data_IF_185039278600
#
_entry.id   IF_185039278600
#
_cell.length_a   1.000
_cell.length_b   1.000
_cell.length_c   1.000
_cell.angle_alpha   90.00
_cell.angle_beta   90.00
_cell.angle_gamma   90.00
#
_symmetry.space_group_name_H-M   'P 1'
#
loop_
_entity.id
_entity.type
_entity.pdbx_description
1 polymer ?
#
# COMPACT_ATOMS: atom_id res chain seq x y z
N UNK A 1 -8.29 14.80 17.34
CA UNK A 1 -9.59 13.57 17.06
C UNK A 1 -10.44 13.90 16.21
N UNK A 2 -10.97 15.28 15.48
CA UNK A 2 -11.02 15.24 14.29
C UNK A 2 -10.22 14.75 12.81
N UNK A 3 -9.21 14.79 13.40
CA UNK A 3 -8.25 14.37 11.85
C UNK A 3 -8.44 13.55 10.75
N UNK A 4 -9.00 12.46 11.46
CA UNK A 4 -9.25 10.66 11.69
C UNK A 4 -10.60 10.62 10.25
N UNK A 5 -11.47 11.42 10.53
CA UNK A 5 -12.40 11.66 9.83
C UNK A 5 -12.59 12.86 8.38
N UNK A 6 -11.73 13.50 8.47
CA UNK A 6 -11.27 13.86 7.04
C UNK A 6 -10.55 13.25 6.00
N UNK A 7 -10.00 11.81 6.19
CA UNK A 7 -9.48 11.42 4.98
C UNK A 7 -10.67 10.14 4.43
N UNK A 8 -11.37 10.01 5.11
CA UNK A 8 -12.42 8.47 4.71
C UNK A 8 -13.46 9.08 3.94
N UNK A 9 -13.82 10.78 3.59
CA UNK A 9 -14.92 10.66 2.96
C UNK A 9 -14.67 11.65 1.96
N UNK A 10 -13.33 11.56 0.92
CA UNK A 10 -13.08 12.97 0.12
C UNK A 10 -13.59 12.73 -1.28
N UNK A 11 -13.65 13.15 -1.89
CA UNK A 11 -14.41 13.49 -3.64
C UNK A 11 -13.29 12.71 -4.05
N UNK A 12 -12.65 11.81 -5.33
CA UNK A 12 -11.97 11.85 -6.25
C UNK A 12 -12.53 12.29 -7.50
N UNK A 13 -11.64 12.84 -8.51
CA UNK A 13 -11.85 13.30 -9.53
C UNK A 13 -10.91 12.56 -10.54
N UNK A 14 -11.19 11.79 -11.46
CA UNK A 14 -10.11 11.36 -12.77
C UNK A 14 -8.90 10.80 -12.51
N UNK A 15 -8.89 10.33 -11.06
CA UNK A 15 -7.32 9.69 -10.59
C UNK A 15 -7.24 7.84 -11.22
N UNK A 16 -6.18 8.06 -11.83
CA UNK A 16 -5.88 6.63 -11.92
C UNK A 16 -5.37 5.55 -10.68
N UNK A 17 -6.72 4.65 -10.21
CA UNK A 17 -6.70 3.80 -8.81
C UNK A 17 -6.03 2.78 -9.15
N UNK A 18 -5.68 2.32 -10.20
CA UNK A 18 -5.78 0.61 -10.88
C UNK A 18 -4.46 -0.01 -10.40
N UNK A 19 -3.59 0.66 -9.53
CA UNK A 19 -2.64 0.18 -9.01
C UNK A 19 -2.53 -0.63 -7.56
N UNK A 20 -4.09 -0.50 -7.42
CA UNK A 20 -4.80 -0.61 -5.91
C UNK A 20 -6.03 -1.31 -6.09
N UNK A 21 -6.82 -0.82 -7.17
CA UNK A 21 -8.08 -1.38 -7.14
C UNK A 21 -8.33 -2.19 -9.25
N UNK A 22 -8.13 -3.49 -8.83
CA UNK A 22 -8.48 -4.05 -10.10
C UNK A 22 -9.43 -3.65 -11.02
N UNK A 23 -10.51 -3.89 -10.24
CA UNK A 23 -12.06 -4.31 -10.48
C UNK A 23 -13.11 -3.80 -9.80
N UNK A 24 -13.90 -3.00 -10.21
CA UNK A 24 -15.03 -2.74 -9.74
C UNK A 24 -16.61 -3.49 -9.77
N UNK A 25 -17.24 -3.23 -8.75
CA UNK A 25 -18.93 -3.89 -8.72
C UNK A 25 -19.30 -3.16 -10.12
N UNK A 26 -19.59 -3.64 -11.22
CA UNK A 26 -20.58 -3.10 -12.61
C UNK A 26 -19.43 -2.19 -13.35
N UNK A 27 -18.32 -2.86 -13.52
CA UNK A 27 -17.19 -2.53 -14.21
C UNK A 27 -17.08 -1.15 -15.05
N UNK A 28 -16.87 -0.52 -13.12
CA UNK A 28 -16.55 0.96 -13.56
C UNK A 28 -15.15 1.28 -13.15
N UNK A 29 -14.83 1.87 -14.49
CA UNK A 29 -13.09 2.27 -14.94
C UNK A 29 -12.64 2.30 -14.04
N UNK A 30 -11.44 1.89 -13.18
CA UNK A 30 -10.44 2.74 -11.92
C UNK A 30 -9.37 3.08 -12.78
N UNK A 31 -9.10 3.54 -14.12
CA UNK A 31 -8.02 4.34 -14.47
C UNK A 31 -8.43 5.72 -14.66
N UNK A 32 -9.75 6.02 -14.85
CA UNK A 32 -10.50 7.35 -14.54
C UNK A 32 -11.10 7.23 -13.89
N UNK A 33 -11.18 7.23 -12.17
CA UNK A 33 -11.63 6.97 -11.05
C UNK A 33 -12.59 8.50 -10.92
N UNK A 34 -13.63 8.49 -10.62
CA UNK A 34 -14.76 9.37 -10.18
C UNK A 34 -15.54 9.18 -8.68
N UNK A 35 -15.63 9.67 -7.79
CA UNK A 35 -16.66 9.29 -6.63
C UNK A 35 -16.41 10.66 -5.69
N UNK A 36 -17.86 10.55 -5.21
CA UNK A 36 -18.27 12.01 -4.27
C UNK A 36 -17.03 11.64 -3.29
N UNK A 37 -17.94 10.45 -2.93
CA UNK A 37 -17.51 9.62 -1.14
C UNK A 37 -16.74 7.96 -1.50
N UNK A 38 -15.44 8.65 -1.04
CA UNK A 38 -14.38 7.71 -1.50
C UNK A 38 -14.54 6.82 0.00
N UNK A 39 -14.34 5.61 -0.05
CA UNK A 39 -14.13 4.75 1.00
C UNK A 39 -12.90 5.31 1.91
N UNK A 40 -11.76 4.71 3.01
CA UNK A 40 -10.86 5.24 3.28
C UNK A 40 -9.35 4.58 2.48
N UNK A 41 -9.93 3.13 2.13
CA UNK A 41 -8.59 2.53 1.15
C UNK A 41 -8.86 2.82 0.34
N UNK A 42 -9.81 3.50 -0.79
CA UNK A 42 -10.28 3.92 -2.03
C UNK A 42 -9.45 5.47 -1.54
N UNK A 43 -9.82 6.18 -1.08
CA UNK A 43 -8.89 7.90 -0.72
C UNK A 43 -7.06 7.65 -0.44
N UNK A 44 -6.95 6.24 0.27
CA UNK A 44 -5.50 6.22 0.16
C UNK A 44 -5.11 5.91 -0.71
N UNK A 45 -5.51 4.98 -1.78
CA UNK A 45 -5.07 4.51 -2.92
C UNK A 45 -5.01 5.50 -3.98
N UNK A 46 -6.27 6.61 -4.02
CA UNK A 46 -6.02 7.61 -4.81
C UNK A 46 -4.75 8.87 -4.68
N UNK A 47 -4.68 8.96 -3.19
CA UNK A 47 -3.90 9.47 -2.63
C UNK A 47 -2.18 9.43 -3.13
N UNK A 48 -1.93 7.75 -2.38
CA UNK A 48 -0.80 7.77 -3.24
C UNK A 48 -0.27 7.49 -4.62
N UNK A 49 -1.30 7.06 -5.73
CA UNK A 49 -1.20 6.91 -6.78
C UNK A 49 -1.03 8.86 -7.44
N UNK A 50 -1.88 9.83 -6.83
CA UNK A 50 -1.86 11.08 -7.25
C UNK A 50 -0.39 11.48 -6.73
N UNK A 51 0.17 11.59 -5.49
CA UNK A 51 1.65 11.59 -5.17
C UNK A 51 2.70 10.93 -5.92
N UNK A 52 2.44 9.76 -6.90
CA UNK A 52 3.47 9.63 -7.61
C UNK A 52 3.21 10.19 -8.54
N UNK A 53 2.34 10.76 -9.37
CA UNK A 53 1.94 11.45 -10.35
C UNK A 53 2.56 12.57 -10.41
N UNK A 54 2.95 13.19 -9.28
CA UNK A 54 3.21 14.39 -9.10
C UNK A 54 4.51 14.62 -9.13
N UNK A 55 5.28 13.33 -9.03
CA UNK A 55 6.49 13.17 -8.85
C UNK A 55 7.58 12.84 -7.68
N UNK A 56 6.28 12.39 -6.68
CA UNK A 56 7.44 12.21 -5.50
C UNK A 56 7.68 11.03 -5.19
N UNK A 57 8.93 11.08 -4.56
CA UNK A 57 9.92 9.99 -4.63
C UNK A 57 9.99 9.21 -3.34
N UNK A 58 9.24 9.67 -2.42
CA UNK A 58 9.16 8.87 -1.15
C UNK A 58 7.91 9.06 -1.00
N UNK A 59 7.18 7.75 0.04
CA UNK A 59 6.01 7.33 0.23
C UNK A 59 6.49 7.54 1.70
N UNK A 60 5.75 8.48 2.59
CA UNK A 60 5.78 7.82 4.25
C UNK A 60 4.12 7.93 4.76
N UNK A 61 4.25 6.24 5.71
CA UNK A 61 3.02 5.82 6.17
C UNK A 61 2.97 5.18 7.44
N UNK A 62 1.82 5.34 7.98
CA UNK A 62 1.92 5.25 9.03
C UNK A 62 0.60 3.93 9.25
N UNK A 63 0.83 2.86 10.01
CA UNK A 63 0.11 2.00 10.02
C UNK A 63 -1.02 2.26 10.32
N UNK A 64 -0.98 3.33 11.99
CA UNK A 64 -1.93 3.60 12.91
C UNK A 64 -3.08 3.87 12.37
N UNK A 65 -2.48 5.35 11.30
CA UNK A 65 -3.65 6.17 9.72
C UNK A 65 -4.42 5.90 9.13
N UNK A 66 -3.53 4.49 8.70
CA UNK A 66 -3.94 3.87 7.21
C UNK A 66 -4.83 2.67 7.33
N UNK A 67 -5.73 2.76 6.21
CA UNK A 67 -6.97 1.39 5.99
C UNK A 67 -5.83 0.41 5.83
N UNK A 68 -6.20 -0.43 6.73
CA UNK A 68 -5.56 -1.86 7.07
C UNK A 68 -6.09 -2.68 5.89
N UNK A 69 -6.87 -3.13 5.03
CA UNK A 69 -7.22 -3.52 4.25
C UNK A 69 -6.74 -2.99 3.02
N UNK A 70 -6.15 -1.89 2.98
CA UNK A 70 -4.84 -1.34 1.57
C UNK A 70 -3.66 -1.84 1.89
N UNK A 71 -3.32 -1.78 3.30
CA UNK A 71 -1.29 -2.16 3.89
C UNK A 71 -1.36 -3.27 3.42
N UNK A 72 -2.29 -4.42 4.03
CA UNK A 72 -2.14 -5.60 4.37
C UNK A 72 -3.47 -6.68 3.87
N UNK A 73 -3.17 -7.99 3.85
CA UNK A 73 -4.18 -8.19 4.04
C UNK A 73 -4.16 -9.92 4.60
N UNK A 74 -4.34 -10.59 5.86
CA UNK A 74 -4.05 -11.84 6.02
C UNK A 74 -4.77 -12.91 5.14
N UNK A 75 -4.07 -14.34 5.17
CA UNK A 75 -3.87 -15.27 4.47
C UNK A 75 -4.97 -15.80 4.54
N UNK A 76 -5.65 -15.77 5.94
CA UNK A 76 -7.24 -16.28 5.82
C UNK A 76 -8.20 -15.81 5.14
N UNK A 77 -7.94 -14.19 5.25
CA UNK A 77 -8.90 -13.27 4.35
C UNK A 77 -8.72 -13.38 3.24
N UNK A 78 -6.97 -13.63 2.70
CA UNK A 78 -7.64 -13.82 1.22
C UNK A 78 -8.01 -15.04 0.65
N UNK A 79 -8.23 -16.19 1.71
CA UNK A 79 -9.06 -17.20 1.23
C UNK A 79 -10.60 -17.43 1.30
N UNK A 80 -10.86 -16.46 1.86
CA UNK A 80 -12.45 -16.40 2.43
C UNK A 80 -12.84 -15.84 1.58
N UNK A 81 -12.54 -14.09 1.20
CA UNK A 81 -13.04 -13.34 0.33
C UNK A 81 -11.92 -13.06 -1.56
N UNK A 82 -12.56 -14.45 -2.02
CA UNK A 82 -11.43 -14.28 -3.31
C UNK A 82 -11.97 -13.50 -4.39
N UNK A 83 -13.11 -12.59 -4.33
CA UNK A 83 -13.41 -11.84 -5.67
C UNK A 83 -13.35 -10.31 -4.45
N UNK A 84 -11.81 -9.79 -3.98
CA UNK A 84 -11.63 -8.72 -3.52
C UNK A 84 -10.63 -7.54 -5.06
N UNK A 85 -11.37 -6.60 -4.66
CA UNK A 85 -10.99 -6.03 -5.93
C UNK A 85 -10.02 -5.19 -5.17
N UNK A 86 -9.51 -4.84 -3.92
CA UNK A 86 -8.30 -4.09 -3.41
C UNK A 86 -7.13 -4.77 -3.68
N UNK A 87 -6.07 -4.36 -4.01
CA UNK A 87 -4.71 -5.44 -4.00
C UNK A 87 -3.88 -4.27 -2.99
N UNK A 88 -3.53 -4.49 -2.15
CA UNK A 88 -2.81 -4.25 -1.07
C UNK A 88 -1.31 -3.93 -1.35
N UNK A 89 -1.27 -2.70 -0.65
CA UNK A 89 0.14 -2.35 -0.73
C UNK A 89 1.30 -3.35 -0.42
N UNK A 90 1.51 -4.19 0.51
CA UNK A 90 2.26 -5.26 0.61
C UNK A 90 2.61 -5.95 -0.73
N UNK A 91 1.82 -6.09 -1.37
CA UNK A 91 1.91 -6.75 -2.61
C UNK A 91 2.51 -5.75 -3.92
N UNK A 92 2.79 -4.46 -3.40
CA UNK A 92 3.03 -3.49 -4.63
C UNK A 92 3.87 -2.60 -4.45
N UNK A 93 4.45 -2.43 -2.64
CA UNK A 93 5.87 -1.82 -2.57
C UNK A 93 7.31 -2.11 -3.40
N UNK A 94 7.01 -3.14 -3.28
CA UNK A 94 8.37 -3.91 -4.37
C UNK A 94 8.19 -3.06 -5.58
N UNK A 95 7.30 -3.62 -6.29
CA UNK A 95 7.12 -2.78 -7.82
C UNK A 95 6.87 -1.26 -7.83
N UNK A 96 6.36 -0.88 -6.71
CA UNK A 96 6.72 1.23 -6.42
C UNK A 96 8.24 1.65 -6.64
N UNK A 97 9.16 0.63 -5.55
CA UNK A 97 10.40 0.86 -5.62
C UNK A 97 10.93 0.46 -7.11
N UNK A 98 10.76 -0.87 -7.47
CA UNK A 98 11.77 -1.24 -8.48
C UNK A 98 11.21 -0.51 -10.26
N UNK A 99 9.87 -0.28 -10.32
CA UNK A 99 9.62 0.49 -11.79
C UNK A 99 9.32 1.49 -11.41
N UNK A 100 9.11 2.69 -10.61
CA UNK A 100 8.79 3.63 -10.41
C UNK A 100 9.60 4.50 -9.50
N UNK A 101 10.70 3.86 -8.86
CA UNK A 101 11.70 4.52 -8.64
C UNK A 101 11.79 5.15 -6.97
N UNK A 102 9.67 4.78 -6.19
CA UNK A 102 9.93 5.81 -5.23
C UNK A 102 10.14 4.80 -3.78
N UNK A 103 10.94 5.40 -3.28
CA UNK A 103 11.16 5.00 -2.06
C UNK A 103 9.86 4.65 -0.99
N UNK A 104 9.81 3.59 -0.25
CA UNK A 104 8.72 4.10 1.26
C UNK A 104 9.14 4.10 2.24
N UNK A 105 8.39 4.51 2.94
CA UNK A 105 9.15 4.57 4.69
C UNK A 105 8.17 4.22 5.05
N UNK A 106 7.89 3.01 6.16
CA UNK A 106 6.70 2.88 7.15
C UNK A 106 7.09 3.20 8.35
N UNK A 107 6.42 3.83 9.20
CA UNK A 107 6.11 3.47 10.92
C UNK A 107 4.88 2.41 10.79
N UNK A 108 5.14 1.41 11.94
CA UNK A 108 4.67 0.18 12.03
C UNK A 108 5.14 -0.51 13.35
N UNK A 109 3.90 -1.13 14.10
CA UNK A 109 3.70 -1.35 15.64
C UNK A 109 2.62 -2.55 15.75
N UNK A 110 1.72 -3.21 14.56
CA UNK A 110 0.82 -4.00 14.80
C UNK A 110 1.32 -5.48 13.90
N UNK A 111 2.33 -5.08 12.97
CA UNK A 111 2.36 -6.12 12.06
C UNK A 111 3.99 -6.26 11.48
N UNK A 112 4.55 -7.45 11.28
CA UNK A 112 5.64 -7.81 11.27
C UNK A 112 5.53 -8.11 9.40
N UNK A 113 4.61 -8.45 8.41
CA UNK A 113 4.41 -8.67 7.35
C UNK A 113 5.26 -8.15 6.53
N UNK A 114 5.26 -6.85 6.74
CA UNK A 114 6.60 -5.63 5.82
C UNK A 114 8.29 -5.97 5.85
N UNK A 115 8.81 -7.27 7.02
CA UNK A 115 9.81 -7.07 7.37
C UNK A 115 10.99 -7.75 6.52
N UNK A 116 10.41 -8.39 5.82
CA UNK A 116 10.93 -9.19 4.71
C UNK A 116 10.89 -8.34 3.35
N UNK A 117 10.25 -7.44 3.15
CA UNK A 117 10.42 -6.45 2.19
C UNK A 117 11.48 -5.70 2.45
N UNK A 118 11.37 -5.22 3.44
CA UNK A 118 12.67 -4.00 4.10
C UNK A 118 13.61 -3.78 3.82
N UNK A 119 14.38 -3.03 3.20
CA UNK A 119 15.71 -3.24 2.71
C UNK A 119 16.61 -2.42 3.98
N UNK A 120 15.83 -1.63 4.90
CA UNK A 120 16.44 -1.63 5.85
C UNK A 120 15.19 -1.35 7.40
N UNK A 121 15.27 -2.08 8.27
CA UNK A 121 14.60 -1.80 9.37
C UNK A 121 15.37 -1.30 11.03
N UNK A 122 14.57 0.00 11.43
CA UNK A 122 15.00 0.85 12.59
C UNK A 122 14.07 0.41 13.75
N UNK A 123 14.72 -0.14 14.59
CA UNK A 123 13.49 0.01 16.30
C UNK A 123 14.14 1.32 16.73
N UNK A 124 13.02 1.45 17.31
CA UNK A 124 13.04 2.66 18.38
C UNK A 124 12.79 2.21 19.53
N UNK A 125 13.61 2.34 20.33
CA UNK A 125 13.83 1.59 21.71
C UNK A 125 13.70 2.45 22.67
N UNK A 126 12.92 2.89 24.24
CA UNK A 126 13.37 4.30 24.57
C UNK A 126 13.46 5.30 23.68
N UNK A 127 12.84 5.33 22.86
CA UNK A 127 13.07 6.70 21.75
C UNK A 127 14.27 6.78 21.26
N UNK A 128 15.19 5.68 21.16
CA UNK A 128 16.69 5.81 20.47
C UNK A 128 16.57 4.97 18.94
N UNK A 129 17.07 5.09 17.87
CA UNK A 129 16.83 4.37 16.69
C UNK A 129 17.80 3.67 17.08
N UNK A 130 17.49 2.05 16.31
CA UNK A 130 19.11 1.13 16.48
C UNK A 130 18.61 0.25 15.31
N UNK A 131 19.11 -0.20 14.31
CA UNK A 131 19.87 -0.84 13.22
C UNK A 131 19.22 -2.14 13.67
N UNK A 132 17.93 -2.70 13.37
CA UNK A 132 17.58 -4.22 13.91
C UNK A 132 17.44 -4.93 12.34
N UNK A 133 17.76 -4.62 11.42
CA UNK A 133 17.76 -5.37 9.60
C UNK A 133 18.02 -6.74 9.85
N UNK A 134 19.33 -7.38 10.33
CA UNK A 134 19.33 -7.88 10.21
C UNK A 134 18.29 -9.72 11.36
N UNK A 135 18.10 -8.32 12.16
CA UNK A 135 17.69 -9.36 13.85
C UNK A 135 16.07 -9.21 13.11
N UNK A 136 15.34 -8.28 11.78
CA UNK A 136 14.04 -8.60 11.48
C UNK A 136 13.63 -9.29 10.55
N UNK A 137 14.61 -9.86 9.73
CA UNK A 137 15.01 -10.85 8.47
C UNK A 137 14.94 -12.13 9.07
N UNK A 138 15.95 -12.27 10.72
CA UNK A 138 16.23 -14.00 11.33
C UNK A 138 14.97 -14.41 11.80
N UNK A 139 13.85 -13.38 12.51
CA UNK A 139 12.67 -13.28 12.71
C UNK A 139 11.78 -13.98 11.76
N UNK A 140 11.45 -13.09 11.00
CA UNK A 140 11.02 -13.30 9.90
C UNK A 140 11.06 -14.63 9.06
N UNK A 141 11.99 -15.23 8.69
CA UNK A 141 12.42 -16.61 8.80
C UNK A 141 11.94 -17.59 9.18
N UNK A 142 12.54 -17.79 11.09
CA UNK A 142 12.07 -18.65 11.24
C UNK A 142 10.91 -18.63 11.95
N UNK A 143 9.92 -18.00 11.74
CA UNK A 143 8.29 -18.04 12.02
C UNK A 143 7.99 -19.22 11.35
N UNK A 144 8.90 -19.17 9.66
CA UNK A 144 8.12 -20.22 8.78
C UNK A 144 6.88 -19.71 7.90
N UNK A 145 6.39 -18.26 8.54
CA UNK A 145 5.89 -17.88 7.63
C UNK A 145 5.78 -18.34 6.07
N UNK A 146 5.24 -19.31 5.38
CA UNK A 146 5.36 -18.96 4.09
C UNK A 146 4.61 -17.85 3.38
N UNK A 147 5.73 -16.64 3.19
CA UNK A 147 5.37 -15.66 2.78
C UNK A 147 3.92 -15.89 1.43
N UNK A 148 3.12 -15.46 1.18
CA UNK A 148 2.02 -16.24 0.50
C UNK A 148 2.18 -15.32 -0.83
N UNK A 149 3.74 -15.50 -1.36
CA UNK A 149 3.95 -15.72 -2.77
C UNK A 149 3.98 -16.45 -3.54
N UNK A 150 2.86 -17.18 -3.12
CA UNK A 150 1.54 -18.14 -3.98
C UNK A 150 0.27 -17.70 -4.34
N UNK A 151 -0.16 -16.57 -3.99
CA UNK A 151 -0.93 -15.63 -4.60
C UNK A 151 -0.13 -14.69 -6.03
N UNK A 152 -0.60 -15.38 -6.60
CA UNK A 152 0.07 -14.78 -8.08
C UNK A 152 -0.21 -13.33 -7.85
N UNK A 153 0.96 -12.46 -7.11
CA UNK A 153 0.98 -10.97 -7.78
C UNK A 153 0.40 -10.98 -8.53
N UNK A 154 -1.01 -9.92 -8.20
CA UNK A 154 -1.75 -9.44 -9.14
C UNK A 154 -0.79 -8.59 -10.46
N UNK A 155 -0.62 -8.79 -11.57
CA UNK A 155 -0.26 -7.73 -12.51
C UNK A 155 -0.26 -6.72 -12.59
N UNK A 156 1.46 -6.27 -12.63
CA UNK A 156 1.77 -4.68 -12.61
C UNK A 156 0.46 -4.15 -13.82
N UNK A 157 -0.03 -3.23 -13.35
CA UNK A 157 -0.54 -2.33 -14.91
C UNK A 157 0.08 -1.64 -15.40
N UNK A 158 0.22 -2.37 -16.95
CA UNK A 158 0.87 -2.24 -18.35
C UNK A 158 1.17 -0.62 -18.33
N UNK A 159 0.20 0.19 -18.00
CA UNK A 159 0.21 1.70 -18.06
C UNK A 159 0.54 2.32 -16.58
N UNK A 160 1.19 1.71 -15.89
CA UNK A 160 1.11 2.40 -14.52
C UNK A 160 1.47 4.11 -14.64
N UNK A 161 0.84 4.52 -13.87
CA UNK A 161 0.89 5.94 -13.44
C UNK A 161 1.98 7.07 -14.22
N UNK A 162 0.82 7.25 -15.20
CA UNK A 162 1.67 8.77 -15.69
C UNK A 162 1.96 9.95 -14.78
N UNK A 163 3.12 10.48 -15.07
CA UNK A 163 3.42 11.44 -14.51
C UNK A 163 2.76 12.49 -14.73
N UNK A 164 1.94 13.03 -14.10
CA UNK A 164 1.45 14.78 -14.82
C UNK A 164 2.72 15.41 -14.66
N UNK A 165 2.79 15.60 -15.73
CA UNK A 165 3.34 17.26 -16.20
C UNK A 165 2.77 18.39 -15.60
N UNK A 166 3.25 18.88 -14.46
CA UNK A 166 2.83 20.08 -14.13
C UNK A 166 2.88 21.41 -14.99
N UNK A 167 2.74 21.58 -15.69
CA UNK A 167 2.11 22.86 -16.71
C UNK A 167 2.13 23.65 -15.90
#
# INVERSE_FOLDING_TARGET
RQRQMCIRDRAITGTDISLFIGSLPGGSDTRQFFTENASGSTSQAAAITEAIECGSRALLIDEDTSATNLLLRDSRMRQLVRSEPIIPLIDRVGGIRDELGVSTIMVMGGSGDFLDLADQVLLLENYLPYDATTKAHEVSSAEGVASSTDSAAAPWPQEAVRKRLLV
#
